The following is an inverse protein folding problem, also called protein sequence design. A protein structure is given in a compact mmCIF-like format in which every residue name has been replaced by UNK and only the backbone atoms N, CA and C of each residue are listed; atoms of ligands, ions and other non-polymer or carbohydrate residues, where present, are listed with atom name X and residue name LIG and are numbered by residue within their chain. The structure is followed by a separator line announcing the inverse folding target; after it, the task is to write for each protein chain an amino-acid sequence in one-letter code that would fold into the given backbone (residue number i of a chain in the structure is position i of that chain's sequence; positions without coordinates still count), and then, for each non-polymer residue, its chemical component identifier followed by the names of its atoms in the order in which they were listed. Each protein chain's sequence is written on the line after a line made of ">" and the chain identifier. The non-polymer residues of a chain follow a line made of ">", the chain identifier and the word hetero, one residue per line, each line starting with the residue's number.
data_IF_829184516171
#
_entry.id   IF_829184516171
#
_cell.length_a   1.000
_cell.length_b   1.000
_cell.length_c   1.000
_cell.angle_alpha   90.00
_cell.angle_beta   90.00
_cell.angle_gamma   90.00
#
_symmetry.space_group_name_H-M   'P 1'
#
loop_
_entity.id
_entity.type
_entity.pdbx_description
1 polymer ?
#
# COMPACT_ATOMS: atom_id res chain seq x y z
N UNK A 1 -17.00 -21.61 21.00
CA UNK A 1 -15.74 -20.61 21.59
C UNK A 1 -15.19 -20.44 20.14
N UNK A 2 -15.87 -19.43 19.39
CA UNK A 2 -14.63 -19.44 18.02
C UNK A 2 -13.82 -18.39 17.85
N UNK A 3 -12.34 -18.57 18.11
CA UNK A 3 -10.77 -18.28 18.18
C UNK A 3 -10.80 -16.52 17.02
N UNK A 4 -12.07 -15.73 17.10
CA UNK A 4 -11.72 -14.56 16.52
C UNK A 4 -10.58 -13.78 16.89
N UNK A 5 -9.67 -13.99 15.33
CA UNK A 5 -8.10 -13.58 15.59
C UNK A 5 -6.80 -14.44 15.51
N UNK A 6 -7.24 -15.97 15.19
CA UNK A 6 -5.63 -16.69 14.91
C UNK A 6 -5.40 -16.34 13.66
N UNK A 7 -4.88 -15.07 13.30
CA UNK A 7 -3.99 -14.34 12.13
C UNK A 7 -2.80 -14.93 12.11
N UNK A 8 -1.96 -15.76 10.81
CA UNK A 8 -1.00 -16.22 11.10
C UNK A 8 0.46 -14.65 11.24
N UNK A 9 0.03 -13.87 10.24
CA UNK A 9 0.74 -12.44 10.64
C UNK A 9 0.10 -11.28 11.75
N UNK A 10 0.21 -10.14 11.98
CA UNK A 10 -0.42 -9.25 12.16
C UNK A 10 -0.82 -8.12 11.27
N UNK A 11 -1.60 -8.72 10.41
CA UNK A 11 -1.42 -7.69 9.55
C UNK A 11 -3.29 -7.39 9.52
N UNK A 12 -3.55 -5.62 9.46
CA UNK A 12 -4.40 -5.03 9.14
C UNK A 12 -5.51 -5.20 8.61
N UNK A 13 -4.58 -5.78 7.15
CA UNK A 13 -5.73 -5.45 6.35
C UNK A 13 -6.51 -7.06 6.02
N UNK A 14 -5.70 -7.74 6.24
CA UNK A 14 -6.38 -9.40 6.33
C UNK A 14 -6.93 -9.74 7.16
N UNK A 15 -8.36 -9.57 6.74
CA UNK A 15 -10.08 -9.97 7.85
C UNK A 15 -10.40 -11.25 7.56
N UNK A 16 -9.77 -12.41 6.39
CA UNK A 16 -9.94 -13.67 6.67
C UNK A 16 -8.98 -14.13 6.65
N UNK A 17 -8.14 -14.68 7.61
CA UNK A 17 -6.46 -15.85 7.15
C UNK A 17 -6.85 -17.21 6.56
N UNK A 18 -6.12 -17.24 5.64
CA UNK A 18 -6.37 -18.93 4.96
C UNK A 18 -5.29 -19.42 5.33
N UNK A 19 -4.34 -19.41 6.16
CA UNK A 19 -3.10 -20.25 6.70
C UNK A 19 -2.48 -20.60 5.13
N UNK A 20 -2.57 -19.69 4.24
CA UNK A 20 -1.74 -20.18 3.07
C UNK A 20 -0.02 -20.24 3.08
N UNK A 21 0.28 -20.69 2.16
CA UNK A 21 1.63 -20.62 2.32
C UNK A 21 2.47 -19.24 2.31
N UNK A 22 3.97 -19.71 2.91
CA UNK A 22 4.22 -18.19 2.57
C UNK A 22 4.97 -17.39 1.48
N UNK A 23 4.92 -18.41 0.47
CA UNK A 23 4.72 -17.74 -0.57
C UNK A 23 3.37 -17.03 -1.21
N UNK A 24 2.13 -17.43 -1.08
CA UNK A 24 0.83 -16.76 -1.30
C UNK A 24 0.46 -15.76 -0.55
N UNK A 25 1.52 -15.79 0.88
CA UNK A 25 0.87 -15.01 2.06
C UNK A 25 1.45 -13.42 1.50
N UNK A 26 1.52 -12.90 0.78
CA UNK A 26 2.28 -11.64 -0.01
C UNK A 26 1.44 -9.82 1.14
N UNK A 27 0.39 -10.36 0.93
CA UNK A 27 -0.28 -9.13 1.79
C UNK A 27 0.18 -8.99 3.45
N UNK A 28 0.16 -10.26 4.22
CA UNK A 28 0.18 -9.76 5.51
C UNK A 28 1.96 -9.89 5.51
N UNK A 29 2.63 -10.17 5.08
CA UNK A 29 4.35 -10.22 4.60
C UNK A 29 4.89 -9.14 4.96
N UNK A 30 4.20 -8.68 3.29
CA UNK A 30 5.17 -7.25 2.78
C UNK A 30 4.47 -6.53 3.76
N UNK A 31 4.75 -6.01 4.92
CA UNK A 31 4.94 -4.85 5.59
C UNK A 31 4.68 -3.85 5.51
N UNK A 32 5.43 -3.66 4.78
CA UNK A 32 5.87 -2.18 3.51
C UNK A 32 4.71 -1.65 2.96
N UNK A 33 3.82 -3.04 2.53
CA UNK A 33 2.46 -2.53 1.66
C UNK A 33 1.13 -3.25 2.44
N UNK A 34 0.86 -4.07 3.30
CA UNK A 34 -0.77 -3.97 4.07
C UNK A 34 -0.44 -3.13 5.32
N UNK A 35 0.08 -2.68 5.45
CA UNK A 35 0.24 -1.47 6.91
C UNK A 35 0.43 -0.21 5.96
N UNK A 36 0.40 -0.18 5.11
CA UNK A 36 0.23 1.21 5.05
C UNK A 36 -0.72 1.94 5.66
N UNK A 37 -0.57 3.05 6.23
CA UNK A 37 -2.03 4.41 6.71
C UNK A 37 -2.63 4.71 5.29
N UNK A 38 -4.17 4.03 4.80
CA UNK A 38 -4.23 4.74 3.72
C UNK A 38 -4.44 6.11 3.98
N UNK A 39 -4.37 6.89 2.89
CA UNK A 39 -4.38 8.62 2.89
C UNK A 39 -5.54 8.75 2.92
N UNK A 40 -5.75 10.29 3.58
CA UNK A 40 -7.30 10.61 3.47
C UNK A 40 -7.04 11.25 2.09
N UNK A 41 -8.60 11.64 2.07
CA UNK A 41 -9.10 12.16 0.21
C UNK A 41 -7.78 13.35 0.15
N UNK A 42 -7.83 14.54 1.29
CA UNK A 42 -7.00 15.42 1.12
C UNK A 42 -5.46 15.08 0.83
N UNK A 43 -5.00 14.26 1.02
CA UNK A 43 -3.29 13.88 1.42
C UNK A 43 -3.62 13.46 0.03
N UNK A 44 -4.14 12.40 -0.34
CA UNK A 44 -4.36 11.65 -1.60
C UNK A 44 -4.11 13.16 -3.23
N UNK A 45 -4.69 14.10 -2.65
CA UNK A 45 -4.68 14.86 -3.82
C UNK A 45 -3.52 16.08 -3.45
N UNK A 46 -3.10 16.43 -2.37
CA UNK A 46 -1.91 16.84 -2.31
C UNK A 46 -0.43 15.65 -2.81
N UNK A 47 -0.98 14.80 -2.82
CA UNK A 47 0.45 14.26 -3.36
C UNK A 47 0.42 13.86 -4.58
N UNK A 48 -0.95 13.93 -5.14
CA UNK A 48 -0.87 13.66 -6.82
C UNK A 48 -0.25 14.77 -7.28
N UNK A 49 -0.92 16.32 -6.92
CA UNK A 49 -0.41 17.27 -7.29
C UNK A 49 1.19 17.54 -6.83
N UNK A 50 1.63 17.25 -6.29
CA UNK A 50 2.94 17.25 -5.38
C UNK A 50 3.81 16.55 -6.99
N UNK A 51 3.42 14.98 -7.01
CA UNK A 51 3.89 14.47 -8.09
C UNK A 51 3.95 14.68 -9.88
N UNK A 52 2.85 15.92 -9.79
CA UNK A 52 2.78 16.23 -11.12
C UNK A 52 3.39 17.48 -11.58
N UNK A 53 3.49 18.59 -9.84
CA UNK A 53 4.29 19.72 -10.06
C UNK A 53 5.68 19.28 -10.44
N UNK A 54 5.99 18.22 -9.89
CA UNK A 54 7.44 17.81 -10.10
C UNK A 54 7.83 17.02 -11.80
N UNK A 55 6.87 16.50 -12.03
CA UNK A 55 6.99 15.97 -13.72
C UNK A 55 6.29 16.81 -14.72
N UNK A 56 6.76 18.18 -14.23
CA UNK A 56 6.03 19.24 -15.26
C UNK A 56 7.47 20.15 -15.56
N UNK A 57 8.74 19.81 -14.96
CA UNK A 57 10.01 20.30 -15.61
C UNK A 57 9.93 19.36 -17.37
N UNK A 58 9.95 20.19 -18.27
CA UNK A 58 10.50 19.90 -19.39
C UNK A 58 11.82 18.81 -19.04
N UNK A 59 11.70 17.88 -20.22
CA UNK A 59 12.94 17.02 -20.28
C UNK A 59 13.68 17.62 -20.46
N UNK A 60 14.61 16.66 -20.93
CA UNK A 60 16.35 17.66 -21.42
C UNK A 60 16.43 17.32 -22.66
N UNK A 61 15.07 16.81 -23.09
CA UNK A 61 14.92 16.86 -24.88
C UNK A 61 13.80 16.96 -25.37
N UNK A 62 13.28 18.50 -24.96
CA UNK A 62 12.27 19.49 -25.19
C UNK A 62 12.73 20.47 -25.93
N UNK A 63 14.30 20.07 -26.29
CA UNK A 63 14.56 21.00 -27.40
C UNK A 63 14.46 21.30 -28.91
N UNK A 64 13.86 21.50 -29.69
CA UNK A 64 13.59 20.91 -31.67
C UNK A 64 15.03 20.81 -32.07
#
# INVERSE_FOLDING_TARGET
>A
MTRENEKKHPCPDCTYCQWCSDDRCRLCRTRGACCRRKLSLAEQIARYEALNRAAGEPGPDDEE
#
